data_IF_523872343124
#
_entry.id   IF_523872343124
#
_cell.length_a   1.000
_cell.length_b   1.000
_cell.length_c   1.000
_cell.angle_alpha   90.00
_cell.angle_beta   90.00
_cell.angle_gamma   90.00
#
_symmetry.space_group_name_H-M   'P 1'
#
loop_
_entity.id
_entity.type
_entity.pdbx_description
1 polymer ?
#
# COMPACT_ATOMS: atom_id res chain seq x y z
N UNK A 1 -6.21 13.28 -1.15
CA UNK A 1 -7.19 12.42 -1.24
C UNK A 1 -6.39 11.16 -1.02
N UNK A 2 -6.47 10.01 -0.39
CA UNK A 2 -5.65 8.70 -0.02
C UNK A 2 -6.04 7.96 -1.00
N UNK A 3 -5.08 7.33 -1.66
CA UNK A 3 -4.60 6.30 -2.40
C UNK A 3 -4.89 4.77 -1.84
N UNK A 4 -5.60 3.24 -1.45
CA UNK A 4 -5.20 2.55 -0.99
C UNK A 4 -5.19 1.07 -1.65
N UNK A 5 -4.15 0.55 -1.34
CA UNK A 5 -3.77 -0.64 -1.94
C UNK A 5 -3.44 -1.92 -1.24
N UNK A 6 -4.07 -2.90 -1.72
CA UNK A 6 -4.05 -4.45 -0.84
C UNK A 6 -3.36 -5.39 -2.00
N UNK A 7 -2.21 -5.62 -1.13
CA UNK A 7 -1.21 -6.97 -1.43
C UNK A 7 -1.33 -8.07 -0.42
N UNK A 8 -0.87 -9.07 -1.23
CA UNK A 8 -1.16 -10.52 -0.46
C UNK A 8 0.48 -10.84 -0.73
N UNK A 9 1.69 -11.44 0.51
CA UNK A 9 2.57 -11.85 0.44
C UNK A 9 2.33 -13.01 1.24
N UNK A 10 3.92 -13.70 1.24
CA UNK A 10 4.25 -14.68 2.35
C UNK A 10 4.86 -13.81 3.22
N UNK A 11 5.07 -14.81 4.67
CA UNK A 11 5.84 -14.03 5.92
C UNK A 11 7.27 -13.88 5.75
N UNK A 12 7.94 -14.33 4.94
CA UNK A 12 9.10 -14.41 4.11
C UNK A 12 9.16 -13.56 3.52
N UNK A 13 8.16 -12.79 2.53
CA UNK A 13 8.52 -12.18 1.84
C UNK A 13 8.34 -10.62 1.97
N UNK A 14 7.21 -10.47 3.08
CA UNK A 14 6.24 -9.67 3.88
C UNK A 14 7.55 -8.29 4.07
N UNK A 15 8.63 -8.54 4.39
CA UNK A 15 9.27 -7.33 4.70
C UNK A 15 10.43 -6.60 3.23
N UNK A 16 10.52 -7.60 2.28
CA UNK A 16 10.54 -7.11 0.84
C UNK A 16 9.80 -6.18 0.31
N UNK A 17 8.89 -6.65 0.82
CA UNK A 17 7.27 -5.96 -0.37
C UNK A 17 6.99 -4.75 0.24
N UNK A 18 7.11 -4.75 1.97
CA UNK A 18 6.84 -3.47 2.88
C UNK A 18 7.80 -2.65 2.77
N UNK A 19 9.32 -2.83 2.76
CA UNK A 19 10.11 -2.38 2.15
C UNK A 19 10.28 -1.36 1.03
N UNK A 20 9.80 -2.30 -0.16
CA UNK A 20 9.40 -1.62 -1.30
C UNK A 20 8.31 -0.55 -1.64
N UNK A 21 7.50 -0.87 -1.00
CA UNK A 21 6.16 0.04 -0.88
C UNK A 21 7.02 1.30 -0.45
N UNK A 22 7.22 0.99 0.86
CA UNK A 22 7.48 2.47 1.61
C UNK A 22 8.89 3.74 0.47
N UNK A 23 9.42 2.98 -0.12
CA UNK A 23 10.90 3.30 -1.25
C UNK A 23 9.40 4.23 -2.54
N UNK A 24 8.58 3.54 -2.90
CA UNK A 24 7.53 3.99 -3.63
C UNK A 24 6.47 5.12 -3.06
N UNK A 25 6.90 5.51 -1.59
CA UNK A 25 6.34 6.68 -0.84
C UNK A 25 4.82 5.86 0.01
N UNK A 26 4.21 4.74 0.17
CA UNK A 26 3.64 4.28 0.51
C UNK A 26 3.53 4.03 1.85
N UNK A 27 2.41 3.73 2.79
CA UNK A 27 2.52 3.81 4.50
C UNK A 27 1.69 2.57 4.72
N UNK A 28 2.11 1.65 5.30
CA UNK A 28 1.29 0.67 5.86
C UNK A 28 -0.06 0.90 6.50
N UNK A 29 -1.19 0.43 6.20
CA UNK A 29 -2.43 0.19 6.86
C UNK A 29 -2.30 -0.85 8.31
N UNK A 30 -2.27 -1.57 7.59
CA UNK A 30 -2.91 -2.81 8.61
C UNK A 30 -1.80 -3.75 7.93
N UNK A 31 -1.82 -5.31 8.55
CA UNK A 31 -1.68 -6.13 8.31
C UNK A 31 -2.53 -7.43 8.68
N UNK A 32 -3.30 -8.04 7.77
CA UNK A 32 -4.27 -9.31 8.30
C UNK A 32 -3.61 -10.24 8.13
N UNK A 33 -3.62 -11.67 8.87
CA UNK A 33 -3.04 -12.65 8.48
C UNK A 33 -4.65 -13.69 8.16
N UNK A 34 -4.72 -14.30 6.96
CA UNK A 34 -5.46 -15.11 5.96
C UNK A 34 -4.63 -16.30 5.70
N UNK A 35 -5.71 -17.32 6.59
CA UNK A 35 -4.79 -18.61 6.54
C UNK A 35 -6.16 -19.61 6.11
N UNK A 36 -6.39 -19.54 3.85
CA UNK A 36 -7.75 -20.55 3.29
C UNK A 36 -7.24 -21.97 3.43
N UNK A 37 -5.63 -22.13 2.87
CA UNK A 37 -5.07 -23.41 2.97
C UNK A 37 -3.44 -23.50 2.90
N UNK A 38 -2.46 -22.36 3.02
CA UNK A 38 -1.73 -21.58 3.02
C UNK A 38 -1.34 -20.00 3.52
N UNK A 39 -0.63 -20.24 4.36
CA UNK A 39 -0.08 -18.83 5.32
C UNK A 39 0.13 -17.86 4.13
N UNK A 40 -0.87 -16.70 4.25
CA UNK A 40 -0.97 -15.60 3.81
C UNK A 40 -0.53 -14.47 4.32
N UNK A 41 0.32 -13.55 4.37
CA UNK A 41 0.04 -12.29 4.76
C UNK A 41 -1.32 -11.23 4.00
N UNK A 42 -2.35 -10.25 4.09
CA UNK A 42 -2.59 -9.34 3.15
C UNK A 42 -2.44 -8.09 3.90
N UNK A 43 -1.24 -7.48 3.53
CA UNK A 43 -1.06 -5.96 3.84
C UNK A 43 -1.31 -4.63 3.08
N UNK A 44 -2.50 -4.01 3.47
CA UNK A 44 -2.90 -2.90 3.30
C UNK A 44 -1.92 -1.92 3.61
N UNK A 45 -1.88 -1.04 1.88
CA UNK A 45 -0.91 0.45 2.14
C UNK A 45 -1.92 1.26 2.26
N UNK A 46 -1.38 2.37 2.03
CA UNK A 46 -2.19 3.82 1.80
C UNK A 46 -0.71 4.86 1.36
N UNK A 47 -1.36 5.63 0.59
CA UNK A 47 -0.18 6.94 -0.09
C UNK A 47 -1.26 8.09 0.07
N UNK A 48 -0.63 9.10 0.30
CA UNK A 48 -1.47 10.85 0.04
C UNK A 48 -1.05 10.76 -1.78
N UNK A 49 -1.96 11.19 -2.13
CA UNK A 49 -2.05 11.83 -3.96
C UNK A 49 -1.46 12.66 -3.59
N UNK A 50 -0.88 13.43 -4.21
CA UNK A 50 -0.19 14.59 -4.16
C UNK A 50 -1.34 15.73 -4.87
N UNK A 51 -1.24 16.77 -4.28
CA UNK A 51 -2.25 17.73 -4.25
C UNK A 51 -2.12 17.60 -5.94
N UNK A 52 -3.24 17.18 -6.50
CA UNK A 52 -3.57 16.94 -8.28
C UNK A 52 -2.95 18.69 -8.36
N UNK A 53 -2.19 19.04 -9.54
CA UNK A 53 -2.21 20.12 -10.59
C UNK A 53 -3.62 20.60 -11.57
N UNK A 54 -4.38 21.09 -10.32
CA UNK A 54 -5.51 21.29 -10.59
C UNK A 54 -6.55 22.11 -10.01
N UNK A 55 -6.09 23.47 -9.68
CA UNK A 55 -6.77 24.61 -9.42
C UNK A 55 -5.65 25.88 -9.98
N UNK A 56 -6.05 26.69 -10.40
CA UNK A 56 -5.36 27.55 -11.10
C UNK A 56 -5.25 27.96 -13.09
N UNK A 57 -6.33 27.90 -14.10
CA UNK A 57 -6.57 28.89 -14.37
C UNK A 57 -7.99 29.10 -15.23
N UNK A 58 -8.84 29.91 -14.83
CA UNK A 58 -10.12 30.34 -15.94
C UNK A 58 -9.40 30.80 -17.14
N UNK A 59 -8.79 30.48 -18.03
CA UNK A 59 -9.31 31.58 -19.40
C UNK A 59 -10.72 31.51 -20.56
#
# INVERSE_FOLDING_TARGET
MKEYRMLETRKGEAEALMNRMAQEGWDVVGVTYWSAWKLCLLITFSRELPPGKGEGEPR
#
